data_IF_668684783804
#
_entry.id   IF_668684783804
#
_cell.length_a   1.000
_cell.length_b   1.000
_cell.length_c   1.000
_cell.angle_alpha   90.00
_cell.angle_beta   90.00
_cell.angle_gamma   90.00
#
_symmetry.space_group_name_H-M   'P 1'
#
loop_
_entity.id
_entity.type
_entity.pdbx_description
1 polymer ?
#
# COMPACT_ATOMS: atom_id res chain seq x y z
N UNK A 1 -41.09 -24.76 -22.86
CA UNK A 1 -41.95 -25.28 -21.73
C UNK A 1 -41.39 -25.39 -20.73
N UNK A 2 -41.95 -25.81 -19.57
CA UNK A 2 -41.58 -25.72 -18.34
C UNK A 2 -40.57 -27.19 -17.83
N UNK A 3 -39.45 -26.99 -17.21
CA UNK A 3 -39.30 -26.32 -15.63
C UNK A 3 -38.18 -26.84 -15.04
N UNK A 4 -37.66 -25.66 -14.15
CA UNK A 4 -36.30 -26.01 -12.96
C UNK A 4 -36.24 -27.63 -12.26
N UNK A 5 -34.68 -27.62 -12.24
CA UNK A 5 -34.66 -28.48 -10.98
C UNK A 5 -33.67 -27.33 -10.42
N UNK A 6 -33.41 -27.56 -8.97
CA UNK A 6 -32.72 -26.34 -8.26
C UNK A 6 -32.56 -27.17 -6.58
N UNK A 7 -31.50 -27.38 -6.10
CA UNK A 7 -31.29 -26.98 -4.12
C UNK A 7 -31.48 -27.96 -3.45
N UNK A 8 -30.16 -28.77 -2.64
CA UNK A 8 -29.79 -28.60 -1.04
C UNK A 8 -30.32 -29.28 -0.18
N UNK A 9 -29.48 -29.98 0.67
CA UNK A 9 -29.25 -29.59 2.06
C UNK A 9 -29.89 -30.20 2.91
N UNK A 10 -29.48 -31.50 3.60
CA UNK A 10 -28.73 -31.50 5.05
C UNK A 10 -29.68 -32.24 5.97
N UNK A 11 -28.81 -33.10 6.88
CA UNK A 11 -28.96 -33.23 8.62
C UNK A 11 -29.89 -34.44 9.08
N UNK A 12 -29.20 -34.91 9.67
CA UNK A 12 -30.16 -36.68 10.04
C UNK A 12 -30.68 -36.10 11.13
N UNK A 13 -31.68 -36.33 11.59
CA UNK A 13 -32.26 -36.66 12.45
C UNK A 13 -32.50 -37.96 13.55
N UNK A 14 -32.58 -38.06 14.92
CA UNK A 14 -33.08 -38.93 15.75
C UNK A 14 -33.18 -38.51 17.26
N UNK A 15 -34.79 -37.89 17.48
CA UNK A 15 -35.14 -38.40 18.65
C UNK A 15 -34.24 -38.75 20.19
N UNK A 16 -34.87 -37.54 21.52
CA UNK A 16 -36.13 -37.40 21.59
C UNK A 16 -36.95 -38.48 22.45
N UNK A 17 -36.81 -38.43 24.05
CA UNK A 17 -37.94 -39.02 25.05
C UNK A 17 -36.89 -38.47 26.36
N UNK A 18 -37.87 -37.31 27.30
CA UNK A 18 -38.88 -37.63 27.88
C UNK A 18 -39.48 -38.13 29.24
N UNK A 19 -39.55 -37.49 30.28
CA UNK A 19 -39.82 -38.30 31.44
C UNK A 19 -40.96 -36.82 32.45
N UNK A 20 -40.60 -36.80 33.58
CA UNK A 20 -41.77 -36.41 34.53
C UNK A 20 -41.12 -35.19 36.00
N UNK A 21 -42.43 -34.65 36.27
CA UNK A 21 -43.45 -33.69 36.33
C UNK A 21 -44.13 -33.20 37.37
N UNK A 22 -43.92 -31.87 37.22
CA UNK A 22 -45.18 -31.17 38.58
C UNK A 22 -44.99 -31.28 40.03
N UNK A 23 -45.42 -30.33 40.53
CA UNK A 23 -46.29 -29.42 40.84
C UNK A 23 -46.04 -28.27 42.52
N UNK A 24 -46.26 -27.02 42.74
CA UNK A 24 -47.39 -26.54 42.61
C UNK A 24 -47.15 -24.81 42.85
N UNK A 25 -48.36 -23.76 42.84
CA UNK A 25 -48.91 -22.63 43.05
C UNK A 25 -49.09 -22.14 44.44
N UNK A 26 -48.78 -21.19 45.29
CA UNK A 26 -49.45 -20.46 45.33
C UNK A 26 -49.25 -18.77 45.27
N UNK A 27 -50.48 -17.90 45.32
CA UNK A 27 -50.05 -16.51 45.26
C UNK A 27 -50.68 -15.81 46.49
N UNK A 28 -50.61 -14.52 46.38
CA UNK A 28 -51.31 -13.16 46.86
C UNK A 28 -51.15 -12.90 48.72
N UNK A 29 -50.90 -12.31 48.64
CA UNK A 29 -51.60 -10.99 49.48
C UNK A 29 -51.44 -9.33 49.59
N UNK A 30 -52.47 -8.24 49.37
CA UNK A 30 -51.86 -6.82 49.15
C UNK A 30 -51.66 -5.69 50.34
N UNK A 31 -51.43 -4.70 49.95
CA UNK A 31 -51.53 -3.52 50.06
C UNK A 31 -51.38 -2.16 51.44
N UNK A 32 -51.02 -1.31 51.54
CA UNK A 32 -49.89 -0.42 52.37
C UNK A 32 -50.70 0.33 53.06
N UNK A 33 -50.20 1.43 53.95
CA UNK A 33 -50.25 2.35 55.23
C UNK A 33 -49.91 1.96 56.45
N UNK A 34 -49.47 3.10 56.68
CA UNK A 34 -49.50 4.26 57.63
C UNK A 34 -48.31 4.72 58.21
N UNK A 35 -48.37 5.79 58.41
CA UNK A 35 -47.09 6.86 59.25
C UNK A 35 -47.95 6.88 60.95
N UNK A 36 -46.68 7.40 61.81
CA UNK A 36 -47.06 7.88 62.72
C UNK A 36 -46.11 8.45 62.87
N UNK A 37 -46.00 10.18 63.53
CA UNK A 37 -44.28 10.79 64.24
C UNK A 37 -44.89 11.15 65.30
N UNK A 38 -43.78 11.49 66.20
CA UNK A 38 -43.31 11.88 67.52
C UNK A 38 -42.69 10.40 68.48
N UNK A 39 -41.73 10.61 69.35
CA UNK A 39 -41.47 12.32 69.87
C UNK A 39 -39.73 11.95 70.36
N UNK A 40 -38.80 12.84 70.59
CA UNK A 40 -37.45 12.98 71.38
C UNK A 40 -37.55 12.02 72.58
N UNK A 41 -35.78 11.48 72.76
CA UNK A 41 -35.38 11.75 74.02
C UNK A 41 -33.91 12.22 73.71
N UNK A 42 -33.18 13.49 74.13
CA UNK A 42 -31.76 13.29 74.19
C UNK A 42 -31.22 12.46 75.03
N UNK A 43 -30.10 11.47 74.46
CA UNK A 43 -28.85 11.27 75.34
C UNK A 43 -27.83 11.51 74.73
N UNK A 44 -27.23 12.70 74.84
CA UNK A 44 -25.89 12.74 74.82
C UNK A 44 -24.98 11.39 74.93
N UNK A 45 -23.98 11.62 74.49
CA UNK A 45 -22.61 10.78 74.74
C UNK A 45 -22.39 9.09 74.56
N UNK A 46 -21.95 8.89 73.98
CA UNK A 46 -20.42 8.71 73.63
C UNK A 46 -20.01 8.52 72.24
N UNK A 47 -18.88 9.15 71.98
CA UNK A 47 -17.49 8.81 71.33
C UNK A 47 -18.02 8.04 70.02
N UNK A 48 -17.96 9.07 68.51
CA UNK A 48 -17.07 9.02 67.61
C UNK A 48 -16.50 9.49 67.29
N UNK A 49 -14.44 9.26 67.45
CA UNK A 49 -13.35 10.05 67.22
C UNK A 49 -13.53 10.26 65.36
N UNK A 50 -14.03 11.31 65.22
CA UNK A 50 -13.98 11.70 63.45
C UNK A 50 -12.80 11.88 63.36
N UNK A 51 -11.68 11.19 62.97
CA UNK A 51 -10.59 11.65 62.81
C UNK A 51 -10.22 11.83 60.97
N UNK A 52 -10.89 13.27 61.01
CA UNK A 52 -11.06 13.86 59.72
C UNK A 52 -9.93 14.67 58.90
N UNK A 53 -9.05 12.86 58.38
CA UNK A 53 -7.84 13.48 57.59
C UNK A 53 -8.34 14.00 56.41
N UNK A 54 -7.50 14.41 55.16
CA UNK A 54 -7.94 14.56 54.36
C UNK A 54 -8.74 14.06 53.27
N UNK A 55 -8.86 12.65 53.47
CA UNK A 55 -9.84 11.87 52.67
C UNK A 55 -10.68 11.37 53.11
N UNK A 56 -11.01 11.78 54.20
CA UNK A 56 -12.50 10.84 55.30
C UNK A 56 -12.01 9.35 56.07
N UNK A 57 -13.12 9.13 56.56
CA UNK A 57 -13.44 7.73 57.82
C UNK A 57 -12.97 6.84 57.03
N UNK A 58 -12.44 5.74 57.75
CA UNK A 58 -11.16 4.32 57.46
C UNK A 58 -12.45 3.40 56.97
N UNK A 59 -13.85 3.45 56.97
CA UNK A 59 -14.56 2.19 56.33
C UNK A 59 -14.50 1.92 54.95
N UNK A 60 -14.16 0.41 54.96
CA UNK A 60 -13.81 -0.03 53.57
C UNK A 60 -14.74 0.50 52.13
N UNK A 61 -15.88 0.78 52.45
CA UNK A 61 -16.95 1.31 51.90
C UNK A 61 -16.56 2.91 51.44
N UNK A 62 -16.14 3.27 52.49
CA UNK A 62 -15.27 4.72 52.21
C UNK A 62 -14.41 4.65 51.31
N UNK A 63 -13.43 3.93 51.61
CA UNK A 63 -12.39 3.52 50.53
C UNK A 63 -12.56 3.25 49.27
N UNK A 64 -13.30 2.31 49.41
CA UNK A 64 -13.64 2.07 47.55
C UNK A 64 -14.49 3.66 47.34
N UNK A 65 -15.09 4.19 47.71
CA UNK A 65 -15.48 5.44 46.98
C UNK A 65 -14.18 6.52 46.58
N UNK A 66 -13.03 6.78 47.50
CA UNK A 66 -12.28 7.75 46.95
C UNK A 66 -11.41 6.71 46.08
N UNK A 67 -11.57 5.40 46.08
CA UNK A 67 -10.38 4.94 45.22
C UNK A 67 -11.62 4.69 43.62
N UNK A 68 -12.36 5.06 43.27
CA UNK A 68 -13.28 4.96 42.20
C UNK A 68 -13.34 6.11 42.15
N UNK A 69 -13.24 7.46 42.89
CA UNK A 69 -13.15 8.68 42.70
C UNK A 69 -11.72 9.48 41.88
N UNK A 70 -10.83 8.74 43.04
CA UNK A 70 -8.79 8.85 42.23
C UNK A 70 -8.95 8.01 40.61
N UNK A 71 -9.35 7.30 40.85
CA UNK A 71 -9.65 6.38 39.06
C UNK A 71 -10.94 7.24 38.02
N UNK A 72 -11.98 7.84 38.52
CA UNK A 72 -12.84 8.32 37.86
C UNK A 72 -12.02 9.93 37.15
N UNK A 73 -11.28 10.59 38.33
CA UNK A 73 -10.27 11.71 37.83
C UNK A 73 -9.13 11.53 36.89
N UNK A 74 -8.72 10.11 37.05
CA UNK A 74 -7.24 10.05 35.91
C UNK A 74 -8.07 9.26 35.03
N UNK A 75 -9.31 9.05 34.92
CA UNK A 75 -10.11 8.61 33.65
C UNK A 75 -10.30 9.69 33.08
N UNK A 76 -10.71 10.86 33.31
CA UNK A 76 -11.29 12.24 32.30
C UNK A 76 -9.85 12.36 32.20
N UNK A 77 -8.82 12.88 33.10
CA UNK A 77 -7.35 13.21 32.61
C UNK A 77 -7.16 12.57 31.38
N UNK A 78 -7.14 11.27 31.12
CA UNK A 78 -6.91 10.15 29.96
C UNK A 78 -7.91 10.90 29.05
N UNK A 79 -8.69 10.93 28.79
CA UNK A 79 -9.62 11.71 28.03
C UNK A 79 -9.34 13.38 27.74
N UNK A 80 -8.89 14.63 28.51
CA UNK A 80 -9.04 15.44 28.45
C UNK A 80 -6.97 15.62 27.28
N UNK A 81 -6.09 15.02 27.68
CA UNK A 81 -5.06 14.21 27.27
C UNK A 81 -5.24 13.99 25.81
N UNK A 82 -5.91 12.89 25.93
CA UNK A 82 -6.03 12.20 24.50
C UNK A 82 -6.78 13.23 23.42
N UNK A 83 -8.63 13.71 23.66
CA UNK A 83 -8.75 14.85 22.88
C UNK A 83 -7.97 15.93 22.58
N UNK A 84 -7.36 16.65 23.68
CA UNK A 84 -6.76 17.61 23.57
C UNK A 84 -5.47 17.38 22.90
N UNK A 85 -4.73 16.23 22.69
CA UNK A 85 -3.42 16.00 21.83
C UNK A 85 -3.97 15.26 20.14
N UNK A 86 -4.95 15.02 20.22
CA UNK A 86 -5.69 14.36 18.98
C UNK A 86 -5.38 15.08 17.80
N UNK A 87 -6.49 17.09 17.88
CA UNK A 87 -5.81 17.91 16.90
C UNK A 87 -4.65 18.19 16.49
N UNK A 88 -3.53 18.20 17.50
CA UNK A 88 -2.03 18.47 16.92
C UNK A 88 -1.27 17.28 16.46
N UNK A 89 -1.94 15.94 17.11
CA UNK A 89 -1.59 14.59 16.04
C UNK A 89 -1.88 14.69 14.61
N UNK A 90 -3.46 14.66 14.40
CA UNK A 90 -3.73 15.40 13.06
C UNK A 90 -3.04 16.23 12.30
N UNK A 91 -2.56 17.30 12.97
CA UNK A 91 -2.06 18.56 11.95
C UNK A 91 -0.96 18.26 12.18
N UNK A 92 -0.35 17.62 12.62
CA UNK A 92 1.26 17.18 12.60
C UNK A 92 1.42 16.08 11.53
N UNK A 93 0.44 15.12 11.66
CA UNK A 93 0.20 13.87 10.38
C UNK A 93 -0.27 14.85 8.72
N UNK A 94 -1.07 15.53 8.94
CA UNK A 94 -1.25 15.88 7.71
C UNK A 94 -0.26 17.03 7.10
N UNK A 95 0.15 17.79 7.69
CA UNK A 95 1.55 18.35 7.59
C UNK A 95 3.05 17.33 7.09
N UNK A 96 2.34 16.40 7.65
CA UNK A 96 3.52 15.36 7.35
C UNK A 96 2.98 14.99 6.31
N UNK A 97 2.20 14.19 5.48
CA UNK A 97 1.33 14.02 4.21
C UNK A 97 1.61 15.04 3.39
N UNK A 98 1.44 16.42 3.89
CA UNK A 98 1.45 17.57 3.07
C UNK A 98 3.52 17.44 2.28
N UNK A 99 3.81 17.50 2.98
CA UNK A 99 5.31 17.19 2.99
C UNK A 99 6.27 16.30 2.08
N UNK A 100 6.11 15.31 2.23
CA UNK A 100 6.05 14.24 1.85
C UNK A 100 5.78 13.79 0.22
N UNK A 101 6.44 12.76 -0.06
CA UNK A 101 5.95 12.00 -1.29
C UNK A 101 5.09 11.12 -1.30
N UNK A 102 4.18 10.57 -1.95
CA UNK A 102 3.03 9.81 -1.81
C UNK A 102 3.79 8.67 -1.70
N UNK A 103 3.10 7.56 -0.87
CA UNK A 103 3.58 6.45 -0.02
C UNK A 103 4.03 5.24 -1.03
N UNK A 104 5.16 5.01 -1.30
CA UNK A 104 5.42 3.77 -1.83
C UNK A 104 4.64 2.31 -1.56
N UNK A 105 4.11 2.05 -2.82
CA UNK A 105 3.52 0.80 -3.03
C UNK A 105 1.93 1.33 -3.02
N UNK A 106 1.85 2.47 -3.06
CA UNK A 106 0.40 3.35 -2.95
C UNK A 106 -0.22 3.07 -4.82
N UNK A 107 -1.59 2.42 -5.07
CA UNK A 107 -2.28 2.07 -6.15
C UNK A 107 -3.01 3.71 -6.45
N UNK A 108 -2.58 4.70 -8.14
CA UNK A 108 -3.10 5.55 -8.58
C UNK A 108 -4.24 4.64 -9.59
N UNK A 109 -4.94 4.82 -9.72
CA UNK A 109 -6.16 4.56 -10.47
C UNK A 109 -6.80 5.60 -11.20
N UNK A 110 -6.50 5.56 -12.69
CA UNK A 110 -6.65 6.57 -13.76
C UNK A 110 -8.46 6.45 -14.15
N UNK A 111 -8.43 8.14 -13.77
CA UNK A 111 -9.82 8.41 -13.61
C UNK A 111 -10.91 8.20 -14.55
N UNK A 112 -11.05 7.50 -15.88
CA UNK A 112 -11.50 7.18 -16.70
C UNK A 112 -11.48 5.18 -17.21
N UNK A 113 -10.17 5.17 -17.15
CA UNK A 113 -10.02 3.72 -18.17
C UNK A 113 -9.79 2.78 -17.13
N UNK A 114 -9.85 3.21 -15.35
CA UNK A 114 -10.09 2.29 -14.37
C UNK A 114 -9.04 1.30 -14.38
N UNK A 115 -7.48 2.03 -14.87
CA UNK A 115 -6.41 1.45 -14.80
C UNK A 115 -5.48 1.96 -13.74
N UNK A 116 -4.96 0.69 -12.61
CA UNK A 116 -3.88 0.91 -12.29
C UNK A 116 -2.93 1.09 -12.64
N UNK A 117 -2.07 1.67 -11.81
CA UNK A 117 -0.56 1.52 -11.58
C UNK A 117 0.06 2.17 -10.27
N UNK A 118 1.13 1.78 -9.87
CA UNK A 118 1.58 0.81 -8.18
C UNK A 118 2.83 2.03 -8.18
N UNK A 119 3.11 3.23 -7.49
CA UNK A 119 4.27 4.02 -7.18
C UNK A 119 5.20 3.11 -6.70
N UNK A 120 6.05 2.33 -7.46
CA UNK A 120 7.10 1.21 -7.10
C UNK A 120 8.24 1.73 -6.59
N UNK A 121 8.79 3.22 -6.52
CA UNK A 121 9.73 3.66 -6.27
C UNK A 121 10.03 5.44 -6.78
N UNK A 122 10.87 6.10 -5.54
CA UNK A 122 11.12 7.55 -5.64
C UNK A 122 12.43 7.37 -5.50
N UNK A 123 13.50 7.78 -6.41
CA UNK A 123 15.30 7.61 -5.96
C UNK A 123 15.01 9.02 -6.62
N UNK A 124 16.23 9.45 -6.15
CA UNK A 124 17.25 10.73 -6.20
C UNK A 124 18.50 10.75 -6.19
N UNK A 125 19.75 11.37 -6.49
CA UNK A 125 20.76 11.39 -6.52
C UNK A 125 21.22 12.18 -5.29
N UNK A 126 22.35 12.10 -5.24
CA UNK A 126 23.20 12.48 -3.92
C UNK A 126 22.82 14.07 -4.19
N UNK A 127 23.06 15.18 -5.69
CA UNK A 127 22.80 16.74 -5.40
C UNK A 127 21.30 17.10 -5.52
N UNK A 128 20.56 15.85 -5.45
CA UNK A 128 19.09 16.25 -5.53
C UNK A 128 18.82 16.66 -7.05
N UNK A 129 19.69 16.73 -8.63
CA UNK A 129 19.98 17.30 -9.94
C UNK A 129 18.48 16.36 -10.70
N UNK A 130 18.64 15.54 -10.60
CA UNK A 130 17.65 14.48 -10.94
C UNK A 130 16.66 13.40 -10.16
N UNK A 131 15.44 13.59 -9.84
CA UNK A 131 14.89 12.93 -9.37
C UNK A 131 13.45 12.08 -10.21
N UNK A 132 13.55 10.46 -10.23
CA UNK A 132 12.88 9.61 -10.52
C UNK A 132 11.95 9.22 -10.06
N UNK A 133 10.70 8.58 -10.61
CA UNK A 133 9.73 8.05 -9.85
C UNK A 133 9.05 7.06 -11.19
N UNK A 134 9.03 5.57 -10.31
CA UNK A 134 8.77 3.88 -10.91
C UNK A 134 7.54 4.05 -10.79
N UNK A 135 6.49 3.76 -11.84
CA UNK A 135 5.21 3.54 -11.75
C UNK A 135 5.11 2.06 -11.89
N UNK A 136 4.62 1.19 -11.45
CA UNK A 136 4.35 -0.22 -11.69
C UNK A 136 3.14 -0.17 -12.11
N UNK A 137 3.35 -0.83 -14.02
CA UNK A 137 2.21 -1.44 -14.64
C UNK A 137 1.75 -2.89 -14.37
N UNK A 138 0.68 -3.18 -14.22
CA UNK A 138 -0.31 -4.48 -14.19
C UNK A 138 -0.58 -4.75 -15.72
N UNK A 139 -1.11 -5.91 -15.73
CA UNK A 139 -1.40 -6.55 -17.06
C UNK A 139 -2.90 -6.12 -17.58
N UNK A 140 -3.50 -5.99 -16.11
CA UNK A 140 -4.66 -4.73 -16.63
C UNK A 140 -4.32 -3.50 -17.16
N UNK A 141 -3.74 -2.55 -16.63
CA UNK A 141 -3.42 -1.21 -17.33
C UNK A 141 -2.42 -1.37 -18.26
N UNK A 142 -1.84 -2.43 -18.60
CA UNK A 142 -1.54 -2.48 -19.97
C UNK A 142 -2.30 -2.55 -21.17
N UNK A 143 -3.29 -3.22 -21.13
CA UNK A 143 -4.51 -3.58 -21.89
C UNK A 143 -5.49 -2.08 -22.36
N UNK A 144 -5.30 -1.26 -21.43
CA UNK A 144 -5.93 0.04 -21.30
C UNK A 144 -5.35 1.47 -21.69
N UNK A 145 -3.78 1.24 -21.14
CA UNK A 145 -3.12 2.56 -21.12
C UNK A 145 -2.08 1.94 -22.06
N UNK A 146 -1.22 3.28 -22.62
CA UNK A 146 -0.45 3.30 -24.09
C UNK A 146 0.71 2.91 -22.92
N UNK A 147 1.88 2.36 -23.95
CA UNK A 147 3.16 1.78 -23.97
C UNK A 147 4.13 2.99 -23.98
N UNK A 148 3.84 4.17 -25.13
CA UNK A 148 4.43 5.46 -25.47
C UNK A 148 3.93 6.45 -24.83
N UNK A 149 5.38 7.08 -24.43
CA UNK A 149 5.40 8.06 -23.38
C UNK A 149 4.55 9.17 -23.89
N UNK A 150 4.77 9.91 -25.31
CA UNK A 150 4.08 10.86 -25.92
C UNK A 150 2.80 10.73 -25.95
N UNK A 151 1.79 9.39 -25.97
CA UNK A 151 0.50 9.54 -25.25
C UNK A 151 -0.11 9.72 -24.01
N UNK A 152 0.89 10.68 -23.19
CA UNK A 152 0.35 11.19 -21.88
C UNK A 152 1.22 12.65 -21.74
N UNK A 153 0.31 13.60 -21.20
CA UNK A 153 0.67 14.95 -21.00
C UNK A 153 0.62 15.34 -19.31
N UNK A 154 1.86 15.84 -19.48
CA UNK A 154 2.54 15.82 -17.92
C UNK A 154 2.38 17.20 -17.21
N UNK A 155 1.62 17.58 -16.50
CA UNK A 155 1.35 18.29 -15.56
C UNK A 155 1.93 18.20 -13.97
N UNK A 156 2.70 19.60 -13.65
CA UNK A 156 3.52 20.06 -12.25
C UNK A 156 2.74 20.85 -11.30
N UNK A 157 2.11 20.84 -10.58
CA UNK A 157 1.77 21.84 -9.58
C UNK A 157 2.53 22.11 -8.85
N UNK A 158 2.85 23.46 -8.44
CA UNK A 158 3.93 23.77 -7.56
C UNK A 158 3.21 25.09 -6.69
N UNK A 159 3.77 25.52 -5.41
CA UNK A 159 3.04 27.11 -4.99
C UNK A 159 3.71 28.24 -5.36
N UNK A 160 2.63 29.10 -5.17
CA UNK A 160 3.05 30.32 -5.42
C UNK A 160 4.32 31.03 -5.42
N UNK A 161 5.16 31.49 -6.10
CA UNK A 161 6.84 31.86 -6.44
C UNK A 161 7.55 30.82 -6.03
N UNK A 162 7.06 29.76 -6.38
CA UNK A 162 8.34 28.41 -6.11
C UNK A 162 8.35 27.93 -7.25
N UNK A 163 8.27 28.42 -8.44
CA UNK A 163 7.93 27.74 -9.82
C UNK A 163 9.39 26.88 -10.14
N UNK A 164 9.45 25.60 -10.29
CA UNK A 164 10.89 25.41 -10.12
C UNK A 164 11.61 24.84 -12.15
N UNK A 165 12.38 25.31 -12.20
CA UNK A 165 12.88 25.31 -13.29
C UNK A 165 13.46 23.93 -13.59
N UNK A 166 12.62 22.94 -13.90
CA UNK A 166 13.20 21.83 -14.31
C UNK A 166 12.86 21.40 -15.71
N UNK A 167 13.15 20.29 -16.09
CA UNK A 167 12.48 19.59 -17.58
C UNK A 167 12.58 18.25 -16.81
N UNK A 168 10.81 17.94 -17.27
CA UNK A 168 10.65 16.33 -17.06
C UNK A 168 10.71 15.54 -18.23
N UNK A 169 10.62 14.06 -17.90
CA UNK A 169 10.49 13.25 -19.01
C UNK A 169 9.48 12.12 -18.36
N UNK A 170 8.86 11.51 -19.41
CA UNK A 170 8.15 10.41 -19.24
C UNK A 170 8.19 9.11 -19.93
N UNK A 171 8.40 7.93 -19.84
CA UNK A 171 8.60 7.11 -20.65
C UNK A 171 8.42 5.97 -19.69
N UNK A 172 8.14 4.52 -20.97
CA UNK A 172 7.72 3.15 -20.04
C UNK A 172 8.68 2.43 -20.80
N UNK A 173 9.71 1.57 -19.92
CA UNK A 173 10.75 0.98 -20.44
C UNK A 173 9.84 -0.68 -21.03
N UNK A 174 10.45 -0.55 -22.47
CA UNK A 174 10.05 -1.44 -23.49
C UNK A 174 8.51 -1.28 -23.44
N UNK A 175 8.05 -2.97 -23.80
CA UNK A 175 6.80 -3.57 -24.23
C UNK A 175 5.96 -3.68 -22.31
N UNK A 176 6.86 -4.38 -21.74
CA UNK A 176 6.35 -4.82 -20.44
C UNK A 176 6.66 -4.10 -19.39
N UNK A 177 7.64 -3.63 -19.23
CA UNK A 177 8.54 -3.02 -18.32
C UNK A 177 7.54 -1.51 -17.27
N UNK A 178 8.15 -0.93 -16.28
CA UNK A 178 7.88 0.13 -15.76
C UNK A 178 7.70 1.64 -16.12
N UNK A 179 7.03 2.42 -15.71
CA UNK A 179 7.25 3.75 -16.20
C UNK A 179 7.75 4.58 -15.32
N UNK A 180 8.77 5.83 -15.90
CA UNK A 180 9.58 6.44 -15.61
C UNK A 180 9.37 7.85 -15.57
N UNK A 181 9.42 8.14 -14.92
CA UNK A 181 8.96 9.85 -14.99
C UNK A 181 10.23 10.54 -14.34
N UNK A 182 10.78 10.96 -15.26
CA UNK A 182 12.49 11.66 -14.60
C UNK A 182 12.01 12.92 -14.51
N UNK A 183 12.38 13.98 -13.37
CA UNK A 183 12.40 14.91 -13.17
C UNK A 183 13.78 15.77 -12.82
N UNK A 184 14.32 16.25 -13.96
CA UNK A 184 15.48 16.74 -13.75
C UNK A 184 15.72 18.06 -13.62
N UNK A 185 16.73 18.69 -12.77
CA UNK A 185 16.92 20.27 -11.91
C UNK A 185 17.11 20.11 -10.69
N UNK A 186 17.16 20.76 -10.16
CA UNK A 186 17.06 21.33 -8.16
C UNK A 186 16.02 21.21 -7.69
N UNK A 187 15.19 21.14 -7.45
CA UNK A 187 13.83 21.42 -7.14
C UNK A 187 13.89 21.58 -5.33
N UNK A 188 13.42 22.27 -4.37
CA UNK A 188 13.37 22.68 -3.29
C UNK A 188 12.76 21.59 -2.47
N UNK A 189 13.24 21.66 -1.01
CA UNK A 189 12.58 21.08 -0.07
C UNK A 189 10.80 21.19 0.05
N UNK A 190 10.48 20.37 -0.86
CA UNK A 190 8.91 20.88 -0.51
C UNK A 190 8.42 19.72 -1.30
N UNK A 191 7.32 19.48 -1.00
CA UNK A 191 6.12 18.52 -2.22
C UNK A 191 6.30 19.23 -3.28
N UNK A 192 6.03 18.47 -5.14
CA UNK A 192 5.01 19.03 -6.13
C UNK A 192 4.19 18.10 -6.43
N UNK A 193 3.11 18.82 -6.73
CA UNK A 193 2.06 17.52 -7.10
C UNK A 193 2.41 17.15 -8.42
N UNK A 194 2.47 15.63 -9.29
CA UNK A 194 2.59 15.41 -10.53
C UNK A 194 1.32 15.11 -10.62
N UNK A 195 0.83 15.75 -12.68
CA UNK A 195 -0.49 14.94 -12.66
C UNK A 195 -0.18 14.53 -14.16
N UNK A 196 -0.17 12.75 -14.34
CA UNK A 196 0.08 12.07 -15.62
C UNK A 196 -1.38 11.98 -16.41
N UNK A 197 -1.50 12.19 -17.48
CA UNK A 197 -3.13 12.26 -18.31
C UNK A 197 -2.60 11.44 -19.34
N UNK A 198 -3.50 10.44 -19.79
CA UNK A 198 -3.83 9.44 -20.94
C UNK A 198 -4.40 9.98 -21.71
N UNK A 199 -3.75 10.16 -23.42
CA UNK A 199 -4.57 11.32 -24.20
C UNK A 199 -5.15 9.76 -25.54
N UNK A 200 -4.70 8.46 -24.91
CA UNK A 200 -5.07 7.45 -26.01
C UNK A 200 -6.20 6.20 -25.06
N UNK A 201 -7.29 6.14 -24.86
CA UNK A 201 -8.17 5.49 -24.72
C UNK A 201 -7.99 3.79 -25.69
N UNK A 202 -7.30 2.71 -25.15
CA UNK A 202 -6.99 1.13 -25.96
C UNK A 202 -8.71 0.63 -25.35
N UNK A 203 -9.20 0.00 -26.39
CA UNK A 203 -10.23 -0.80 -26.46
C UNK A 203 -9.79 -2.08 -27.11
N UNK A 204 -9.64 -3.28 -26.02
CA UNK A 204 -9.67 -4.14 -26.63
C UNK A 204 -10.93 -5.23 -26.97
N UNK A 205 -11.63 -4.74 -27.67
CA UNK A 205 -12.62 -5.31 -28.03
C UNK A 205 -13.47 -6.26 -27.57
N UNK A 206 -13.38 -6.42 -26.45
CA UNK A 206 -14.72 -7.34 -25.21
C UNK A 206 -15.86 -7.21 -25.03
N UNK A 207 -16.78 -7.68 -25.42
CA UNK A 207 -18.06 -7.10 -25.44
C UNK A 207 -18.68 -6.09 -24.35
N UNK A 208 -18.75 -5.44 -24.15
CA UNK A 208 -19.27 -4.76 -23.27
C UNK A 208 -19.15 -3.12 -23.22
N UNK A 209 -17.82 -2.65 -23.88
CA UNK A 209 -17.77 -1.37 -23.80
C UNK A 209 -17.99 -0.80 -25.16
N UNK A 210 -18.83 -0.37 -25.50
CA UNK A 210 -19.42 0.76 -26.68
C UNK A 210 -18.43 1.68 -26.53
N UNK A 211 -17.08 1.52 -27.43
CA UNK A 211 -16.31 2.46 -27.43
C UNK A 211 -15.45 2.30 -28.28
N UNK A 212 -15.58 2.52 -29.66
CA UNK A 212 -15.20 3.06 -30.90
C UNK A 212 -13.72 3.18 -30.62
N UNK A 213 -12.34 2.96 -31.19
CA UNK A 213 -10.94 2.91 -30.85
C UNK A 213 -10.65 4.37 -32.20
N UNK A 214 -11.60 5.22 -30.96
CA UNK A 214 -11.95 7.02 -31.11
C UNK A 214 -10.39 7.29 -30.33
N UNK A 215 -9.16 8.41 -31.17
CA UNK A 215 -8.83 9.14 -30.78
C UNK A 215 -9.18 10.34 -29.67
N UNK A 216 -9.44 9.97 -28.16
CA UNK A 216 -10.20 10.59 -27.27
C UNK A 216 -9.78 11.85 -27.36
N UNK A 217 -10.56 12.66 -27.94
CA UNK A 217 -10.28 13.95 -27.27
C UNK A 217 -9.78 14.56 -26.39
N UNK A 218 -8.76 14.24 -26.09
CA UNK A 218 -7.77 15.14 -24.89
C UNK A 218 -8.04 16.52 -24.79
N UNK A 219 -8.80 17.25 -23.89
CA UNK A 219 -9.52 18.10 -24.05
C UNK A 219 -8.45 18.85 -22.71
N UNK A 220 -7.24 19.23 -23.21
CA UNK A 220 -5.70 19.96 -21.82
C UNK A 220 -6.46 20.93 -21.60
N UNK A 221 -7.43 22.09 -22.12
CA UNK A 221 -8.37 23.10 -21.02
C UNK A 221 -8.98 22.96 -20.17
N UNK A 222 -9.60 21.54 -20.04
CA UNK A 222 -10.60 20.94 -18.79
C UNK A 222 -9.46 20.20 -17.96
N UNK A 223 -8.75 20.06 -18.35
CA UNK A 223 -7.56 19.55 -16.72
C UNK A 223 -7.11 20.40 -16.05
N UNK A 224 -6.59 21.86 -17.21
CA UNK A 224 -6.15 22.96 -16.43
C UNK A 224 -7.08 23.73 -15.95
N UNK A 225 -8.17 23.46 -16.17
CA UNK A 225 -9.58 24.13 -15.15
C UNK A 225 -10.01 23.71 -14.31
N UNK A 226 -9.66 22.40 -13.79
CA UNK A 226 -9.77 21.12 -13.16
C UNK A 226 -8.58 21.95 -11.94
N UNK A 227 -7.07 22.04 -12.31
CA UNK A 227 -6.07 22.02 -11.82
C UNK A 227 -6.30 23.47 -10.77
N UNK A 228 -6.44 24.46 -12.22
CA UNK A 228 -6.92 25.92 -11.35
C UNK A 228 -8.17 26.11 -10.55
N UNK A 229 -9.11 25.05 -10.32
CA UNK A 229 -10.10 25.16 -9.14
C UNK A 229 -9.71 24.69 -7.84
N UNK A 230 -8.77 23.62 -8.03
CA UNK A 230 -8.28 22.46 -6.68
C UNK A 230 -7.30 22.87 -5.72
N UNK A 231 -7.29 23.23 -5.36
CA UNK A 231 -6.37 23.77 -3.90
C UNK A 231 -5.29 22.48 -3.88
N UNK A 232 -3.62 22.63 -3.74
CA UNK A 232 -3.27 21.78 -3.17
C UNK A 232 -3.33 21.19 -1.73
N UNK A 233 -3.96 21.90 -0.97
CA UNK A 233 -3.96 21.97 0.30
C UNK A 233 -5.38 20.70 0.42
N UNK A 234 -6.46 20.49 -1.08
CA UNK A 234 -7.54 19.78 -0.51
C UNK A 234 -7.37 17.96 -1.00
N UNK A 235 -5.93 18.05 -1.50
CA UNK A 235 -5.58 16.79 -1.44
C UNK A 235 -5.35 16.10 -0.10
N UNK A 236 -5.41 14.26 -0.29
CA UNK A 236 -6.17 13.85 0.67
C UNK A 236 -4.94 13.25 1.42
N UNK A 237 -4.90 12.29 2.44
CA UNK A 237 -3.79 11.87 3.57
C UNK A 237 -2.36 11.25 2.44
N UNK A 238 -3.05 10.80 1.30
CA UNK A 238 -1.40 9.99 0.40
C UNK A 238 -1.19 11.29 -0.21
N UNK A 239 -1.65 12.01 -0.67
CA UNK A 239 -1.04 13.56 -1.62
C UNK A 239 -1.63 13.38 -3.36
N UNK A 240 -2.89 12.67 -3.39
CA UNK A 240 -3.74 12.74 -4.52
C UNK A 240 -5.07 13.63 -4.43
N UNK A 241 -5.23 14.50 -5.26
CA UNK A 241 -5.61 15.41 -5.09
C UNK A 241 -7.41 15.17 -5.38
N UNK A 242 -6.99 14.33 -6.90
CA UNK A 242 -8.55 13.59 -7.80
C UNK A 242 -9.09 12.65 -7.53
N UNK A 243 -8.50 11.41 -6.54
CA UNK A 243 -8.36 10.37 -5.80
C UNK A 243 -9.24 10.64 -4.76
N UNK A 244 -9.23 11.99 -4.14
CA UNK A 244 -10.21 11.96 -2.79
C UNK A 244 -11.70 12.64 -3.27
N UNK A 245 -12.70 12.13 -2.51
CA UNK A 245 -13.55 12.96 -2.02
C UNK A 245 -13.81 14.16 -2.06
N UNK A 246 -12.92 14.91 -1.60
CA UNK A 246 -12.97 16.16 -0.93
C UNK A 246 -13.02 17.13 -2.10
N UNK A 247 -13.44 16.73 -3.56
CA UNK A 247 -13.32 17.75 -4.78
C UNK A 247 -14.78 17.87 -5.38
N UNK A 248 -15.35 18.65 -5.28
CA UNK A 248 -17.09 18.30 -6.20
C UNK A 248 -16.45 17.63 -7.50
N UNK A 249 -17.50 17.22 -8.09
CA UNK A 249 -17.99 16.41 -9.06
C UNK A 249 -17.67 17.34 -10.46
N UNK A 250 -18.02 18.72 -9.94
CA UNK A 250 -17.52 19.42 -11.26
C UNK A 250 -16.30 19.98 -11.45
N UNK A 251 -15.53 20.12 -10.33
CA UNK A 251 -14.39 20.28 -10.56
C UNK A 251 -12.98 19.59 -10.87
N UNK A 252 -13.43 18.15 -10.82
CA UNK A 252 -12.60 16.66 -11.30
C UNK A 252 -12.67 17.36 -12.66
N UNK A 253 -11.02 16.19 -12.87
CA UNK A 253 -11.00 16.42 -14.18
C UNK A 253 -11.65 15.56 -15.42
N UNK A 254 -12.11 16.32 -16.33
CA UNK A 254 -12.33 15.05 -17.56
C UNK A 254 -11.13 14.49 -18.34
N UNK A 255 -10.37 14.53 -18.07
CA UNK A 255 -9.19 13.80 -18.88
C UNK A 255 -9.56 12.52 -18.16
N UNK A 256 -8.73 12.00 -18.57
CA UNK A 256 -8.64 10.18 -17.67
C UNK A 256 -6.48 10.57 -17.48
N UNK A 257 -6.43 10.47 -16.45
CA UNK A 257 -5.17 10.98 -15.45
C UNK A 257 -5.16 9.91 -13.62
N UNK A 258 -3.94 10.25 -13.72
CA UNK A 258 -3.48 10.16 -12.00
C UNK A 258 -2.97 11.35 -11.75
N UNK A 259 -2.66 11.35 -10.45
CA UNK A 259 -1.99 12.24 -9.60
C UNK A 259 -2.04 11.98 -8.27
N UNK A 260 -0.43 12.49 -7.68
CA UNK A 260 0.74 12.04 -7.08
C UNK A 260 1.36 13.08 -6.72
N UNK A 261 1.77 13.11 -5.02
CA UNK A 261 3.18 13.90 -4.99
C UNK A 261 4.63 13.56 -4.78
N UNK A 262 5.39 14.13 -4.74
CA UNK A 262 6.85 14.05 -4.96
C UNK A 262 7.55 15.23 -4.38
N UNK A 263 8.67 14.82 -3.14
CA UNK A 263 9.37 15.34 -2.79
C UNK A 263 10.84 14.86 -2.64
N UNK A 264 11.72 15.10 -3.05
CA UNK A 264 13.17 14.20 -3.57
C UNK A 264 13.95 14.64 -2.13
N UNK A 265 13.22 15.35 -1.21
CA UNK A 265 13.81 15.07 0.66
C UNK A 265 12.63 14.45 1.53
N UNK A 266 11.64 13.72 0.60
CA UNK A 266 10.95 12.95 1.57
C UNK A 266 11.51 11.82 2.37
N UNK A 267 11.26 11.73 3.07
CA UNK A 267 11.90 10.08 4.33
C UNK A 267 11.30 8.66 3.54
N UNK A 268 10.52 9.11 2.55
CA UNK A 268 10.83 7.53 0.98
C UNK A 268 11.26 7.59 0.41
N UNK A 269 12.18 8.57 0.12
CA UNK A 269 12.51 8.93 -1.19
C UNK A 269 14.08 8.49 -1.16
N UNK A 270 14.56 7.33 -1.75
CA UNK A 270 15.82 6.55 -1.94
C UNK A 270 17.02 8.09 -2.61
N UNK A 271 18.05 7.62 -1.61
CA UNK A 271 19.15 8.63 -2.14
C UNK A 271 20.31 7.81 -2.59
N UNK A 272 20.42 7.74 -3.81
CA UNK A 272 21.50 7.42 -4.66
C UNK A 272 22.94 8.21 -4.24
N UNK A 273 24.22 7.50 -4.09
CA UNK A 273 24.89 8.33 -3.29
C UNK A 273 26.04 8.83 -4.40
N UNK A 274 25.40 8.68 -5.78
CA UNK A 274 26.17 9.16 -6.86
C UNK A 274 25.16 9.56 -7.69
N UNK A 275 25.70 9.92 -8.82
CA UNK A 275 25.23 10.92 -9.71
C UNK A 275 24.29 9.83 -10.64
N UNK A 276 22.78 10.28 -11.27
CA UNK A 276 22.47 10.07 -12.49
C UNK A 276 22.49 10.65 -13.58
N UNK A 277 23.44 11.57 -13.44
CA UNK A 277 23.72 12.72 -14.56
C UNK A 277 24.81 11.86 -15.17
N UNK A 278 24.92 12.22 -16.41
CA UNK A 278 26.20 11.93 -17.06
C UNK A 278 27.19 13.12 -16.56
N UNK A 279 28.46 13.97 -17.31
CA UNK A 279 29.35 14.19 -17.21
C UNK A 279 29.21 15.71 -18.33
N UNK A 280 28.41 15.35 -19.39
CA UNK A 280 27.41 16.60 -19.96
C UNK A 280 26.19 16.86 -19.35
N UNK A 281 25.97 16.16 -18.17
CA UNK A 281 24.53 16.61 -17.29
C UNK A 281 23.40 15.96 -18.49
N UNK A 282 23.80 15.26 -19.33
CA UNK A 282 22.60 14.13 -19.93
C UNK A 282 22.32 13.19 -18.53
N UNK A 283 21.05 12.32 -19.06
CA UNK A 283 20.61 11.59 -18.01
C UNK A 283 21.06 10.32 -18.50
N UNK A 284 21.64 9.43 -17.62
CA UNK A 284 22.45 8.21 -17.59
C UNK A 284 21.46 7.29 -17.09
N UNK A 285 20.45 6.88 -18.30
CA UNK A 285 19.38 5.75 -17.82
C UNK A 285 19.76 4.75 -17.37
N UNK A 286 20.86 4.56 -18.10
CA UNK A 286 21.46 2.96 -17.62
C UNK A 286 21.32 2.78 -15.94
N UNK A 287 22.41 4.07 -15.35
CA UNK A 287 22.48 3.89 -14.00
C UNK A 287 21.16 4.01 -13.18
N UNK A 288 20.34 4.93 -14.00
CA UNK A 288 18.79 4.75 -13.30
C UNK A 288 18.53 3.35 -13.20
N UNK A 289 18.32 2.75 -14.37
CA UNK A 289 17.52 0.96 -14.42
C UNK A 289 18.32 -0.03 -13.71
N UNK A 290 19.64 0.06 -13.81
CA UNK A 290 21.01 -0.45 -13.00
C UNK A 290 20.43 -0.33 -11.29
N UNK A 291 20.21 0.81 -10.73
CA UNK A 291 20.06 0.85 -9.24
C UNK A 291 19.01 1.04 -8.96
N UNK A 292 17.60 1.10 -9.75
CA UNK A 292 16.24 1.24 -9.37
C UNK A 292 15.62 -0.17 -9.91
N UNK A 293 15.94 -0.87 -10.78
CA UNK A 293 15.22 -2.01 -11.13
C UNK A 293 16.32 -3.27 -11.06
N UNK A 294 17.44 -3.18 -12.04
CA UNK A 294 18.04 -4.70 -12.11
C UNK A 294 18.55 -5.18 -10.38
N UNK A 295 19.42 -4.28 -9.45
CA UNK A 295 19.88 -4.20 -8.67
C UNK A 295 19.13 -5.72 -7.94
N UNK A 296 18.06 -5.09 -7.53
CA UNK A 296 16.88 -6.27 -7.08
C UNK A 296 16.66 -7.45 -7.30
N UNK A 297 16.32 -7.39 -8.72
CA UNK A 297 16.68 -8.63 -9.79
C UNK A 297 17.39 -9.13 -10.04
N UNK A 298 18.92 -8.80 -9.80
CA UNK A 298 19.94 -9.35 -9.64
C UNK A 298 20.02 -10.37 -8.07
N UNK A 299 19.83 -9.14 -7.20
CA UNK A 299 19.91 -9.57 -5.88
C UNK A 299 18.89 -11.15 -5.65
N UNK A 300 17.38 -11.17 -6.31
CA UNK A 300 16.92 -12.22 -6.22
C UNK A 300 17.54 -13.58 -7.01
N UNK A 301 18.14 -13.34 -8.15
CA UNK A 301 18.50 -13.76 -9.00
C UNK A 301 19.66 -14.98 -8.09
N UNK A 302 20.44 -14.27 -8.01
CA UNK A 302 21.83 -14.58 -7.18
C UNK A 302 21.33 -15.30 -5.64
N UNK A 303 20.29 -15.30 -4.99
CA UNK A 303 19.53 -15.84 -3.65
C UNK A 303 19.17 -16.81 -4.48
N UNK A 304 18.67 -17.30 -5.61
CA UNK A 304 17.83 -17.93 -6.95
C UNK A 304 19.11 -19.51 -6.90
N UNK A 305 20.11 -18.31 -7.26
CA UNK A 305 20.97 -19.47 -8.27
C UNK A 305 22.14 -19.84 -6.69
N UNK A 306 22.15 -19.57 -5.60
CA UNK A 306 22.62 -19.90 -4.71
C UNK A 306 21.89 -21.02 -4.04
N UNK A 307 20.53 -20.88 -4.20
CA UNK A 307 19.17 -22.17 -3.50
C UNK A 307 19.46 -23.42 -4.60
N UNK A 308 19.33 -23.16 -5.52
CA UNK A 308 19.60 -24.21 -6.37
C UNK A 308 20.94 -24.94 -6.55
N UNK A 309 22.45 -23.99 -6.74
CA UNK A 309 23.05 -24.74 -6.30
C UNK A 309 23.52 -25.88 -5.07
N UNK A 310 22.83 -25.43 -3.98
CA UNK A 310 22.98 -26.35 -3.35
C UNK A 310 21.67 -26.98 -2.65
N UNK A 311 20.58 -26.98 -3.93
CA UNK A 311 19.97 -27.80 -3.85
C UNK A 311 20.75 -29.28 -5.01
N UNK A 312 21.37 -28.76 -5.65
CA UNK A 312 22.37 -29.49 -6.50
C UNK A 312 22.94 -30.72 -6.00
N UNK A 313 23.80 -30.05 -4.93
CA UNK A 313 24.91 -30.63 -4.33
C UNK A 313 24.33 -31.42 -3.40
N UNK A 314 23.07 -31.13 -2.55
CA UNK A 314 22.81 -32.49 -1.90
C UNK A 314 21.83 -33.72 -2.57
N UNK A 315 21.26 -33.04 -4.03
CA UNK A 315 21.36 -33.88 -4.53
C UNK A 315 21.97 -35.24 -5.35
N UNK A 316 23.44 -34.51 -5.72
CA UNK A 316 24.16 -35.30 -6.08
C UNK A 316 24.91 -35.90 -4.91
N UNK A 317 24.77 -35.94 -3.40
CA UNK A 317 25.44 -36.72 -2.41
C UNK A 317 24.47 -37.68 -2.47
N UNK A 318 23.10 -37.62 -2.30
CA UNK A 318 21.96 -38.42 -2.30
C UNK A 318 22.04 -39.51 -3.45
N UNK A 319 22.55 -38.97 -4.47
CA UNK A 319 23.26 -40.08 -5.76
C UNK A 319 24.00 -40.81 -5.52
N UNK A 320 25.07 -40.69 -4.96
CA UNK A 320 26.38 -40.78 -4.40
C UNK A 320 25.98 -41.98 -3.18
N UNK A 321 25.42 -41.93 -2.71
CA UNK A 321 24.57 -43.07 -1.70
C UNK A 321 23.85 -44.13 -2.09
N UNK A 322 22.71 -43.59 -3.43
CA UNK A 322 21.81 -44.63 -4.00
C UNK A 322 22.89 -45.09 -4.70
N UNK A 323 24.19 -44.74 -4.86
CA UNK A 323 25.10 -45.66 -6.17
C UNK A 323 25.92 -46.31 -5.02
N UNK A 324 26.06 -46.31 -4.23
CA UNK A 324 26.49 -47.42 -3.33
C UNK A 324 25.68 -48.62 -2.79
N UNK A 325 24.53 -48.20 -2.50
CA UNK A 325 23.35 -48.86 -2.21
C UNK A 325 23.18 -50.25 -2.90
N UNK A 326 23.26 -49.75 -4.80
CA UNK A 326 23.08 -50.62 -5.52
C UNK A 326 24.00 -51.41 -5.86
N UNK A 327 25.32 -51.23 -5.79
CA UNK A 327 26.36 -51.80 -5.95
C UNK A 327 26.45 -52.86 -4.83
N UNK A 328 26.54 -52.34 -3.50
CA UNK A 328 26.51 -53.34 -2.36
C UNK A 328 25.02 -54.53 -2.38
N UNK A 329 24.34 -54.14 -2.70
CA UNK A 329 23.23 -54.72 -3.15
C UNK A 329 22.21 -54.32 -4.43
N UNK A 330 22.60 -55.50 -5.22
CA UNK A 330 22.11 -54.98 -6.93
C UNK A 330 20.57 -55.44 -6.90
N UNK A 331 20.14 -56.17 -6.09
CA UNK A 331 18.88 -56.61 -5.99
C UNK A 331 18.03 -56.06 -5.36
N UNK A 332 18.20 -54.36 -4.40
CA UNK A 332 17.76 -53.57 -4.07
C UNK A 332 17.11 -52.86 -5.18
N UNK A 333 15.56 -53.19 -5.33
CA UNK A 333 14.87 -52.02 -6.41
C UNK A 333 14.36 -50.39 -5.98
N UNK A 334 14.28 -50.33 -4.65
CA UNK A 334 13.80 -48.82 -3.80
C UNK A 334 15.25 -48.08 -4.26
N UNK A 335 16.50 -48.75 -4.30
CA UNK A 335 17.65 -47.93 -4.22
C UNK A 335 17.88 -47.39 -5.75
N UNK A 336 17.95 -48.55 -6.54
CA UNK A 336 17.38 -48.65 -8.00
C UNK A 336 16.67 -47.17 -8.52
N UNK A 337 15.17 -47.06 -7.94
CA UNK A 337 14.06 -46.00 -7.82
C UNK A 337 14.34 -44.60 -7.67
N UNK A 338 14.79 -44.69 -6.60
CA UNK A 338 15.14 -43.59 -5.63
C UNK A 338 16.59 -43.34 -6.54
N UNK A 339 17.97 -43.87 -7.23
CA UNK A 339 18.78 -43.25 -7.54
C UNK A 339 18.46 -42.43 -9.42
N UNK A 340 17.68 -43.39 -10.22
CA UNK A 340 16.88 -42.52 -11.09
C UNK A 340 16.13 -41.45 -11.17
N UNK A 341 15.26 -41.55 -9.84
CA UNK A 341 14.24 -40.44 -9.28
C UNK A 341 15.25 -39.20 -9.26
N UNK A 342 16.44 -39.31 -8.54
CA UNK A 342 17.35 -38.21 -8.22
C UNK A 342 18.54 -37.83 -9.43
N UNK A 343 18.66 -38.65 -10.17
CA UNK A 343 19.05 -38.45 -12.09
C UNK A 343 18.51 -37.62 -12.34
N UNK A 344 17.18 -37.83 -12.53
CA UNK A 344 16.48 -36.99 -13.42
C UNK A 344 16.26 -35.19 -12.63
N UNK A 345 15.72 -35.47 -11.27
CA UNK A 345 15.76 -34.37 -10.27
C UNK A 345 17.23 -33.38 -10.38
N UNK A 346 18.47 -34.28 -10.69
CA UNK A 346 19.61 -33.42 -11.04
C UNK A 346 19.52 -32.34 -12.27
N UNK A 347 18.90 -33.51 -13.43
CA UNK A 347 18.79 -32.82 -14.71
C UNK A 347 18.19 -31.91 -14.80
N UNK A 348 16.85 -31.76 -14.26
CA UNK A 348 15.49 -30.64 -13.54
C UNK A 348 16.41 -29.19 -13.18
N UNK A 349 17.03 -29.62 -12.01
CA UNK A 349 17.90 -28.63 -11.31
C UNK A 349 18.86 -28.14 -11.92
N UNK A 350 19.79 -28.71 -12.75
CA UNK A 350 21.01 -27.81 -13.87
C UNK A 350 20.11 -27.41 -15.05
N UNK A 351 19.52 -27.47 -15.52
CA UNK A 351 18.10 -26.90 -16.62
C UNK A 351 18.12 -25.52 -15.54
N UNK A 352 17.69 -25.81 -14.73
CA UNK A 352 16.69 -24.66 -14.15
C UNK A 352 17.83 -23.62 -13.08
N UNK A 353 19.46 -24.34 -12.90
CA UNK A 353 20.13 -23.64 -12.78
C UNK A 353 20.93 -22.33 -13.96
N UNK A 354 20.98 -23.14 -14.92
CA UNK A 354 21.29 -22.70 -16.03
C UNK A 354 20.49 -21.44 -16.73
N UNK A 355 19.77 -21.95 -16.90
CA UNK A 355 18.18 -20.71 -17.00
C UNK A 355 18.14 -19.57 -15.96
N UNK A 356 18.31 -19.92 -14.69
CA UNK A 356 18.48 -18.27 -14.00
C UNK A 356 19.86 -17.83 -14.13
N UNK A 357 21.12 -18.37 -14.24
CA UNK A 357 22.75 -18.00 -14.77
C UNK A 357 22.36 -17.55 -15.87
N UNK A 358 21.92 -17.74 -17.14
CA UNK A 358 21.65 -16.77 -18.73
C UNK A 358 20.63 -15.78 -18.39
N UNK A 359 19.26 -16.11 -17.35
CA UNK A 359 18.74 -14.52 -17.04
C UNK A 359 19.77 -13.91 -16.64
N UNK A 360 20.23 -13.92 -15.37
CA UNK A 360 21.48 -12.79 -14.94
C UNK A 360 22.15 -12.58 -15.41
N UNK A 361 23.10 -13.14 -16.61
CA UNK A 361 23.84 -12.92 -17.68
C UNK A 361 23.26 -11.58 -18.58
N UNK A 362 21.79 -11.68 -18.96
CA UNK A 362 21.00 -10.83 -19.64
C UNK A 362 20.96 -9.19 -18.79
N UNK A 363 20.66 -9.19 -17.65
CA UNK A 363 20.72 -8.26 -17.14
C UNK A 363 22.17 -7.74 -16.72
N UNK A 364 22.94 -8.24 -16.56
CA UNK A 364 24.29 -7.50 -16.72
C UNK A 364 24.61 -7.05 -18.15
N UNK A 365 24.26 -7.58 -19.34
CA UNK A 365 25.01 -7.42 -20.18
C UNK A 365 23.49 -5.84 -21.03
N UNK A 366 22.25 -6.10 -20.10
CA UNK A 366 21.81 -5.42 -20.68
C UNK A 366 22.11 -3.70 -20.50
N UNK A 367 22.36 -2.88 -21.15
CA UNK A 367 22.65 -1.38 -21.57
C UNK A 367 21.46 -0.79 -21.65
N UNK A 368 21.22 0.29 -21.00
CA UNK A 368 19.48 1.09 -20.94
C UNK A 368 19.76 2.11 -21.69
N UNK A 369 19.30 3.05 -22.28
CA UNK A 369 19.97 4.23 -23.02
C UNK A 369 18.18 4.94 -23.14
N UNK A 370 18.51 6.09 -23.49
CA UNK A 370 16.62 6.67 -23.90
C UNK A 370 16.30 5.99 -24.64
N UNK A 371 16.40 5.51 -25.77
CA UNK A 371 15.47 4.82 -26.96
C UNK A 371 14.79 3.44 -25.87
N UNK A 372 15.43 2.57 -24.92
CA UNK A 372 15.01 1.75 -23.96
C UNK A 372 13.56 2.04 -23.16
N UNK A 373 13.59 3.34 -23.28
CA UNK A 373 11.90 3.95 -22.75
C UNK A 373 10.46 3.96 -23.90
N UNK A 374 10.92 4.05 -25.12
CA UNK A 374 9.99 4.37 -26.43
C UNK A 374 9.97 5.97 -26.69
N UNK A 375 9.46 6.20 -27.24
CA UNK A 375 8.84 7.41 -27.71
C UNK A 375 8.51 8.20 -26.81
N UNK A 376 9.51 8.87 -25.72
CA UNK A 376 8.73 9.94 -24.05
C UNK A 376 8.58 11.35 -24.71
N UNK A 377 7.57 11.40 -23.61
CA UNK A 377 7.17 12.82 -23.72
C UNK A 377 8.21 13.44 -23.03
N UNK A 378 8.60 14.80 -23.51
CA UNK A 378 9.45 15.81 -23.09
C UNK A 378 8.57 16.84 -22.67
N UNK A 379 7.23 16.91 -22.94
CA UNK A 379 6.92 18.47 -22.84
C UNK A 379 5.98 18.35 -21.13
N UNK A 380 5.83 19.50 -20.35
CA UNK A 380 5.58 19.94 -19.45
C UNK A 380 4.73 21.02 -19.23
N UNK A 381 3.64 21.09 -18.95
CA UNK A 381 3.35 22.23 -18.06
C UNK A 381 3.82 22.30 -16.52
N UNK A 382 4.03 23.50 -16.18
CA UNK A 382 4.20 24.15 -15.02
C UNK A 382 3.25 25.22 -14.62
N UNK A 383 2.10 24.48 -13.55
CA UNK A 383 1.19 25.29 -12.85
C UNK A 383 1.83 25.64 -11.71
N UNK A 384 1.26 27.46 -10.65
CA UNK A 384 1.65 27.50 -9.80
C UNK A 384 0.63 27.75 -9.51
N UNK A 385 -0.07 28.00 -8.10
CA UNK A 385 -0.88 28.20 -6.85
C UNK A 385 -0.66 28.50 -5.66
#
# INVERSE_FOLDING_TARGET
MFSKKDKNDNKKDKAIKKSKWRKSKNKDNKKPKKQKKKKNRNRDKDKYKIMGGLFGDRASSTLEGVVKGILFVVFVGCIVVGCGKMPFDHADMTKYSMGNTTPIGEQLEFSKSGAEVTIKDVWTDKKRDLTVVKLGYDKSARRKLSTTGKNYHLHMIADEGHKPKVSVKYGVLGTEGDGYLFIKGNLDRRAYQMVIANTLNLSTGDEGVTGETSSSNYNDENLEKAISNTDIEQANDKGMLFSGGNINKEDQPKADNIDFRVNPYSKTTHVYKGSFLNADGSINYGKVVEQTSVKDVMEKLDKDIKKSKGKLDSLKQSKKEFESRVKDDKKNSEAKSNLDQTKDSIKEEEKNLKALEEAKERYEKSDFDESSFGDMQDKIKVHTQ
#
